data_IF_226559824076
#
_entry.id   IF_226559824076
#
_cell.length_a   1.000
_cell.length_b   1.000
_cell.length_c   1.000
_cell.angle_alpha   90.00
_cell.angle_beta   90.00
_cell.angle_gamma   90.00
#
_symmetry.space_group_name_H-M   'P 1'
#
loop_
_entity.id
_entity.type
_entity.pdbx_description
1 polymer ?
#
# COMPACT_ATOMS: atom_id res chain seq x y z
N UNK A 1 12.01 43.71 -39.61
CA UNK A 1 12.51 43.42 -38.47
C UNK A 1 11.60 41.67 -37.17
N UNK A 2 11.69 40.78 -38.01
CA UNK A 2 10.38 39.70 -37.74
C UNK A 2 11.18 38.87 -37.05
N UNK A 3 11.07 39.01 -35.49
CA UNK A 3 11.27 38.28 -34.98
C UNK A 3 10.55 36.85 -34.49
N UNK A 4 10.75 36.01 -35.14
CA UNK A 4 10.32 35.11 -34.46
C UNK A 4 11.11 34.01 -33.54
N UNK A 5 9.75 34.00 -31.88
CA UNK A 5 10.17 33.71 -31.04
C UNK A 5 10.48 31.71 -31.79
N UNK A 6 11.63 31.31 -31.11
CA UNK A 6 11.50 29.76 -31.69
C UNK A 6 10.51 29.21 -30.31
N UNK A 7 9.30 28.51 -30.99
CA UNK A 7 8.57 27.70 -30.11
C UNK A 7 9.50 26.39 -29.85
N UNK A 8 10.03 26.39 -28.20
CA UNK A 8 10.52 25.47 -27.83
C UNK A 8 9.38 24.07 -27.99
N UNK A 9 10.19 22.85 -28.15
CA UNK A 9 9.63 21.37 -28.32
C UNK A 9 8.78 21.40 -27.28
N UNK A 10 7.59 21.14 -27.23
CA UNK A 10 6.67 20.44 -25.73
C UNK A 10 7.20 19.12 -25.97
N UNK A 11 7.65 18.99 -25.00
CA UNK A 11 7.77 17.43 -24.40
C UNK A 11 6.69 16.96 -24.10
N UNK A 12 6.13 16.45 -25.21
CA UNK A 12 4.97 15.13 -25.05
C UNK A 12 5.32 14.01 -24.72
N UNK A 13 4.58 13.99 -23.30
CA UNK A 13 4.34 12.57 -23.00
C UNK A 13 3.96 12.17 -23.26
N UNK A 14 4.10 10.49 -24.25
CA UNK A 14 3.52 9.48 -24.58
C UNK A 14 2.41 8.81 -23.29
N UNK A 15 1.01 8.84 -23.65
CA UNK A 15 0.65 8.47 -22.43
C UNK A 15 0.54 6.86 -21.88
N UNK A 16 0.50 6.22 -22.80
CA UNK A 16 0.77 4.96 -23.64
C UNK A 16 2.24 4.55 -22.98
N UNK A 17 3.34 5.06 -23.12
CA UNK A 17 4.68 4.60 -23.02
C UNK A 17 4.67 4.88 -21.51
N UNK A 18 4.22 5.91 -20.31
CA UNK A 18 3.99 6.38 -19.72
C UNK A 18 3.37 5.57 -18.20
N UNK A 19 2.17 4.97 -19.26
CA UNK A 19 1.24 3.54 -18.71
C UNK A 19 2.35 2.66 -18.53
N UNK A 20 3.04 1.85 -19.57
CA UNK A 20 3.95 0.97 -19.70
C UNK A 20 4.84 1.23 -18.15
N UNK A 21 5.42 2.15 -18.18
CA UNK A 21 6.86 2.63 -17.63
C UNK A 21 6.53 2.74 -16.04
N UNK A 22 4.96 2.92 -15.50
CA UNK A 22 3.91 2.98 -14.32
C UNK A 22 3.77 2.10 -13.96
N UNK A 23 3.67 0.56 -14.84
CA UNK A 23 2.46 -0.66 -14.56
C UNK A 23 3.29 -1.16 -13.53
N UNK A 24 4.82 -1.45 -14.08
CA UNK A 24 5.71 -2.28 -12.12
C UNK A 24 6.02 -1.41 -10.98
N UNK A 25 5.87 -0.39 -11.24
CA UNK A 25 6.33 0.61 -9.97
C UNK A 25 4.95 0.27 -9.62
N UNK A 26 3.78 0.59 -10.08
CA UNK A 26 2.79 0.94 -9.75
C UNK A 26 1.82 -0.68 -8.69
N UNK A 27 2.51 -1.53 -9.47
CA UNK A 27 1.77 -3.12 -8.59
C UNK A 27 3.22 -3.31 -7.62
N UNK A 28 4.04 -3.07 -7.48
CA UNK A 28 4.87 -3.23 -6.40
C UNK A 28 4.50 -2.20 -5.02
N UNK A 29 4.11 -0.76 -5.37
CA UNK A 29 3.28 -0.32 -4.08
C UNK A 29 2.25 -0.49 -4.21
N UNK A 30 1.02 -1.15 -5.13
CA UNK A 30 -0.24 -1.53 -4.43
C UNK A 30 0.38 -3.00 -3.53
N UNK A 31 1.17 -3.83 -3.60
CA UNK A 31 1.37 -5.14 -3.02
C UNK A 31 2.15 -4.50 -1.47
N UNK A 32 3.03 -3.74 -1.63
CA UNK A 32 3.77 -3.40 -0.53
C UNK A 32 2.79 -2.59 0.30
N UNK A 33 1.96 -1.65 0.05
CA UNK A 33 0.64 -1.19 0.50
C UNK A 33 -0.32 -2.36 1.11
N UNK A 34 -0.88 -3.17 0.36
CA UNK A 34 -1.40 -4.75 0.96
C UNK A 34 -0.47 -5.43 2.46
N UNK A 35 0.92 -5.26 1.83
CA UNK A 35 1.72 -6.17 2.69
C UNK A 35 1.51 -5.03 4.19
N UNK A 36 1.38 -4.15 4.21
CA UNK A 36 1.73 -2.91 5.20
C UNK A 36 0.67 -3.11 6.15
N UNK A 37 -0.43 -3.23 5.35
CA UNK A 37 -2.07 -3.05 5.73
C UNK A 37 -2.31 -5.05 6.67
N UNK A 38 -1.45 -6.32 6.05
CA UNK A 38 -1.67 -7.45 6.78
C UNK A 38 -0.83 -7.27 7.64
N UNK A 39 0.41 -6.34 7.40
CA UNK A 39 0.84 -6.09 9.03
C UNK A 39 0.65 -5.74 10.01
N UNK A 40 -0.07 -4.46 9.55
CA UNK A 40 -0.97 -4.17 11.37
C UNK A 40 -1.65 -4.52 11.82
N UNK A 41 -2.80 -5.49 10.74
CA UNK A 41 -3.77 -6.37 11.65
C UNK A 41 -3.16 -7.48 12.31
N UNK A 42 -2.52 -7.83 11.79
CA UNK A 42 -1.34 -9.72 12.17
C UNK A 42 -0.53 -8.88 13.66
N UNK A 43 0.11 -7.95 13.62
CA UNK A 43 1.19 -7.68 14.51
C UNK A 43 0.85 -5.96 15.41
N UNK A 44 -0.14 -5.32 14.79
CA UNK A 44 0.25 -3.96 15.46
C UNK A 44 -1.55 -3.82 16.49
N UNK A 45 -2.68 -4.46 15.58
CA UNK A 45 -4.07 -3.99 15.90
C UNK A 45 -4.42 -5.19 17.43
N UNK A 46 -3.90 -4.71 18.67
CA UNK A 46 -4.01 -5.46 19.56
C UNK A 46 -4.78 -4.85 20.51
N UNK A 47 -5.85 -4.13 20.04
CA UNK A 47 -6.75 -3.50 21.14
C UNK A 47 -6.72 -2.42 21.92
N UNK A 48 -5.24 -1.73 21.92
CA UNK A 48 -5.05 -0.58 22.38
C UNK A 48 -4.22 0.86 21.74
N UNK A 49 -3.75 -0.06 20.14
CA UNK A 49 -3.67 0.99 19.05
C UNK A 49 -4.55 0.53 17.70
N UNK A 50 -5.99 0.31 18.14
CA UNK A 50 -6.81 0.22 16.83
C UNK A 50 -7.31 1.20 15.88
N UNK A 51 -6.77 1.43 15.08
CA UNK A 51 -7.74 2.41 14.00
C UNK A 51 -9.21 2.38 13.95
N UNK A 52 -10.27 1.56 14.25
CA UNK A 52 -10.90 1.07 14.94
C UNK A 52 -11.31 1.22 16.35
N UNK A 53 -10.40 1.71 17.47
CA UNK A 53 -10.96 2.00 18.80
C UNK A 53 -10.53 0.88 19.72
N UNK A 54 -11.84 0.90 20.64
CA UNK A 54 -11.85 -0.47 21.40
C UNK A 54 -11.73 -1.88 20.83
N UNK A 55 -12.15 -1.79 19.47
CA UNK A 55 -12.55 -2.98 18.93
C UNK A 55 -11.47 -4.43 18.75
N UNK A 56 -12.16 -5.09 19.67
CA UNK A 56 -10.86 -6.52 19.41
C UNK A 56 -11.32 -7.73 18.69
N UNK A 57 -12.21 -7.96 17.81
CA UNK A 57 -12.49 -8.57 16.87
C UNK A 57 -11.45 -9.44 15.76
N UNK A 58 -10.55 -8.30 15.60
CA UNK A 58 -9.81 -9.12 14.29
C UNK A 58 -8.30 -9.77 15.82
N UNK A 59 -8.23 -8.84 16.32
CA UNK A 59 -6.82 -9.31 17.67
C UNK A 59 -7.91 -10.50 18.19
N UNK A 60 -8.80 -11.01 18.29
CA UNK A 60 -9.68 -11.91 18.82
C UNK A 60 -9.29 -13.21 17.63
N UNK A 61 -9.91 -12.94 16.99
CA UNK A 61 -9.65 -14.27 15.25
C UNK A 61 -8.55 -14.11 15.59
N UNK A 62 -6.85 -13.99 15.42
CA UNK A 62 -5.82 -13.81 15.18
C UNK A 62 -5.37 -14.72 16.32
N UNK A 63 -5.29 -14.35 17.47
CA UNK A 63 -5.74 -14.89 18.74
C UNK A 63 -5.74 -16.41 18.61
N UNK A 64 -7.00 -16.94 18.42
CA UNK A 64 -7.17 -17.89 18.61
C UNK A 64 -7.01 -18.68 17.02
N UNK A 65 -6.80 -18.00 16.18
CA UNK A 65 -5.88 -18.90 14.92
C UNK A 65 -4.18 -19.70 15.35
N UNK A 66 -3.87 -18.81 16.11
CA UNK A 66 -2.62 -18.71 16.46
C UNK A 66 -2.94 -20.41 17.63
N UNK A 67 -3.73 -20.32 18.40
CA UNK A 67 -3.80 -21.61 19.39
C UNK A 67 -4.19 -22.83 18.43
N UNK A 68 -5.05 -22.28 17.85
CA UNK A 68 -5.30 -23.68 16.71
C UNK A 68 -4.48 -23.69 16.06
N UNK A 69 -3.08 -23.35 15.62
CA UNK A 69 -1.90 -23.71 15.11
C UNK A 69 -0.48 -24.18 15.96
N UNK A 70 -1.50 -24.13 17.06
CA UNK A 70 -0.60 -24.37 18.70
C UNK A 70 0.78 -24.22 19.15
N UNK A 71 0.65 -22.31 18.24
CA UNK A 71 1.67 -21.16 18.82
C UNK A 71 1.14 -21.34 20.34
N UNK A 72 2.35 -20.68 21.46
CA UNK A 72 1.85 -20.47 22.74
C UNK A 72 1.88 -19.20 22.69
N UNK A 73 0.82 -18.57 23.81
CA UNK A 73 0.29 -17.86 24.08
C UNK A 73 0.55 -17.19 25.71
N UNK A 74 1.42 -15.91 26.31
CA UNK A 74 1.66 -15.77 27.51
C UNK A 74 0.48 -15.50 28.65
#
# INVERSE_FOLDING_TARGET
MNNATPALPAHQVDPRAFAAAAATPAWLAAMTLLALIAYYFIGIDQGAVSVFGSDTHIHEFLHDARHLLGFPCH
#
